data_IF_093271804493
#
_entry.id   IF_093271804493
#
_cell.length_a   1.000
_cell.length_b   1.000
_cell.length_c   1.000
_cell.angle_alpha   90.00
_cell.angle_beta   90.00
_cell.angle_gamma   90.00
#
_symmetry.space_group_name_H-M   'P 1'
#
loop_
_entity.id
_entity.type
_entity.pdbx_description
1 polymer ?
#
# COMPACT_ATOMS: atom_id res chain seq x y z
N UNK A 1 -1.21 -31.74 -74.02
CA UNK A 1 -1.91 -32.88 -72.95
C UNK A 1 -2.95 -31.93 -71.79
N UNK A 2 -3.89 -32.03 -72.38
CA UNK A 2 -5.01 -31.85 -70.87
C UNK A 2 -4.53 -32.24 -69.84
N UNK A 3 -5.20 -32.49 -68.55
CA UNK A 3 -6.27 -31.71 -68.23
C UNK A 3 -6.03 -31.53 -66.25
N UNK A 4 -6.45 -30.45 -65.72
CA UNK A 4 -7.60 -29.96 -65.37
C UNK A 4 -8.43 -30.71 -64.58
N UNK A 5 -9.66 -29.96 -63.58
CA UNK A 5 -10.47 -30.94 -62.54
C UNK A 5 -9.21 -31.37 -61.16
N UNK A 6 -10.17 -30.95 -59.93
CA UNK A 6 -11.15 -30.37 -59.22
C UNK A 6 -10.99 -29.77 -58.03
N UNK A 7 -12.16 -29.06 -57.18
CA UNK A 7 -12.69 -28.47 -56.39
C UNK A 7 -14.56 -28.44 -56.50
N UNK A 8 -15.17 -28.67 -55.62
CA UNK A 8 -14.84 -28.51 -53.86
C UNK A 8 -15.75 -29.59 -53.58
N UNK A 9 -16.59 -29.42 -52.10
CA UNK A 9 -16.60 -28.31 -51.02
C UNK A 9 -16.67 -28.82 -49.56
N UNK A 10 -17.28 -27.76 -48.91
CA UNK A 10 -18.00 -28.19 -47.73
C UNK A 10 -19.31 -28.58 -47.61
N UNK A 11 -20.00 -28.33 -46.32
CA UNK A 11 -19.48 -28.03 -44.80
C UNK A 11 -20.23 -29.15 -43.91
N UNK A 12 -19.79 -28.98 -42.55
CA UNK A 12 -20.31 -30.07 -41.40
C UNK A 12 -21.00 -29.27 -40.82
N UNK A 13 -22.44 -29.16 -40.07
CA UNK A 13 -23.11 -28.53 -39.11
C UNK A 13 -24.10 -29.19 -38.23
N UNK A 14 -24.84 -28.75 -37.17
CA UNK A 14 -25.80 -29.21 -36.45
C UNK A 14 -24.79 -30.06 -35.36
N UNK A 15 -25.19 -29.96 -34.34
CA UNK A 15 -26.43 -29.37 -33.26
C UNK A 15 -24.97 -28.36 -31.75
N UNK A 16 -26.36 -27.55 -31.37
CA UNK A 16 -27.72 -26.76 -30.78
C UNK A 16 -28.15 -27.86 -29.41
N UNK A 17 -28.31 -26.74 -28.74
CA UNK A 17 -29.47 -26.90 -27.56
C UNK A 17 -28.83 -27.36 -26.31
N UNK A 18 -29.20 -26.77 -25.48
CA UNK A 18 -29.73 -26.12 -24.10
C UNK A 18 -30.11 -27.02 -23.38
N UNK A 19 -29.76 -27.15 -21.85
CA UNK A 19 -30.88 -26.78 -20.62
C UNK A 19 -29.79 -26.42 -19.55
N UNK A 20 -30.17 -25.13 -18.62
CA UNK A 20 -31.82 -25.24 -18.46
C UNK A 20 -32.33 -26.14 -17.46
N UNK A 21 -31.56 -25.94 -16.26
CA UNK A 21 -33.26 -26.18 -15.25
C UNK A 21 -33.64 -27.34 -14.02
N UNK A 22 -32.93 -27.42 -12.96
CA UNK A 22 -33.04 -28.23 -11.55
C UNK A 22 -32.75 -27.39 -10.45
N UNK A 23 -34.12 -26.78 -9.47
CA UNK A 23 -33.31 -26.73 -8.21
C UNK A 23 -34.31 -27.39 -7.67
N UNK A 24 -33.72 -28.09 -6.58
CA UNK A 24 -34.41 -29.13 -5.86
C UNK A 24 -34.53 -28.67 -4.47
N UNK A 25 -35.39 -28.49 -3.27
CA UNK A 25 -35.86 -28.56 -2.20
C UNK A 25 -35.21 -29.50 -1.14
N UNK A 26 -34.65 -29.36 -0.16
CA UNK A 26 -34.93 -29.54 1.34
C UNK A 26 -34.18 -28.33 2.42
N UNK A 27 -35.10 -28.59 3.52
CA UNK A 27 -34.78 -27.89 4.58
C UNK A 27 -34.42 -28.60 5.71
N UNK A 28 -34.06 -27.83 6.89
CA UNK A 28 -34.57 -28.29 8.27
C UNK A 28 -35.32 -27.21 8.82
N UNK A 29 -36.65 -27.78 9.50
CA UNK A 29 -36.98 -27.13 10.69
C UNK A 29 -36.87 -26.77 11.71
N UNK A 30 -37.25 -26.15 12.46
CA UNK A 30 -36.22 -26.19 13.92
C UNK A 30 -37.26 -24.95 14.81
N UNK A 31 -37.35 -25.44 15.90
CA UNK A 31 -37.78 -25.28 17.05
C UNK A 31 -38.70 -24.24 17.45
N UNK A 32 -40.03 -24.95 17.55
CA UNK A 32 -41.21 -23.96 18.43
C UNK A 32 -40.80 -24.18 19.97
N UNK A 33 -40.46 -22.80 20.86
CA UNK A 33 -40.15 -22.84 22.22
C UNK A 33 -40.55 -21.85 22.83
N UNK A 34 -40.82 -21.51 23.47
CA UNK A 34 -41.17 -20.10 24.40
C UNK A 34 -42.83 -19.93 24.97
N UNK A 35 -42.70 -20.68 25.74
CA UNK A 35 -43.99 -20.60 26.81
C UNK A 35 -44.17 -20.03 28.19
N UNK A 36 -44.68 -19.39 28.43
CA UNK A 36 -45.14 -18.65 29.59
C UNK A 36 -44.34 -17.30 29.89
N UNK A 37 -44.77 -16.38 30.40
CA UNK A 37 -44.17 -15.17 30.90
C UNK A 37 -45.39 -13.96 31.64
N UNK A 38 -46.45 -14.10 32.34
CA UNK A 38 -47.64 -14.25 32.07
C UNK A 38 -47.54 -12.84 33.91
N UNK A 39 -47.83 -11.52 34.13
CA UNK A 39 -48.00 -10.93 35.01
C UNK A 39 -47.89 -10.98 36.30
N UNK A 40 -46.11 -10.14 36.99
CA UNK A 40 -46.50 -10.07 38.35
C UNK A 40 -45.96 -8.08 38.79
N UNK A 41 -47.07 -7.54 38.68
CA UNK A 41 -47.06 -6.99 39.97
C UNK A 41 -46.35 -5.38 39.79
N UNK A 42 -47.11 -4.23 39.54
CA UNK A 42 -46.79 -2.79 40.32
C UNK A 42 -46.99 -2.43 41.57
N UNK A 43 -45.75 -2.25 42.77
CA UNK A 43 -46.23 -1.77 43.49
C UNK A 43 -45.85 -0.14 43.59
N UNK A 44 -46.41 1.22 43.34
CA UNK A 44 -45.75 2.49 43.46
C UNK A 44 -45.34 3.12 44.69
N UNK A 45 -46.10 2.36 45.96
CA UNK A 45 -45.81 3.49 47.36
C UNK A 45 -45.38 3.07 48.24
N UNK A 46 -43.54 2.72 47.71
CA UNK A 46 -42.62 3.24 48.76
C UNK A 46 -42.00 4.04 48.46
N UNK A 47 -42.25 4.99 48.87
CA UNK A 47 -40.92 6.27 49.16
C UNK A 47 -41.28 7.47 50.07
N UNK A 48 -40.71 7.16 51.43
CA UNK A 48 -41.24 8.58 52.00
C UNK A 48 -40.35 8.09 53.49
N UNK A 49 -39.48 9.07 54.13
CA UNK A 49 -38.84 9.21 55.14
C UNK A 49 -37.07 8.46 54.79
N UNK A 50 -35.98 8.47 55.51
CA UNK A 50 -35.96 9.28 56.11
C UNK A 50 -34.42 10.20 55.90
N UNK A 51 -33.96 11.56 56.53
CA UNK A 51 -32.73 11.97 56.81
C UNK A 51 -32.29 11.07 58.04
N UNK A 52 -31.03 10.74 57.41
CA UNK A 52 -29.66 10.36 58.54
C UNK A 52 -28.53 10.70 58.56
N UNK A 53 -28.52 11.66 59.50
CA UNK A 53 -26.62 12.23 59.78
C UNK A 53 -25.82 11.30 60.41
N UNK A 54 -25.13 10.36 59.61
CA UNK A 54 -24.23 9.33 60.36
C UNK A 54 -22.52 9.91 60.03
N UNK A 55 -22.04 10.27 61.00
CA UNK A 55 -20.50 10.22 61.12
C UNK A 55 -20.33 8.75 61.49
N UNK A 56 -19.16 8.52 60.59
CA UNK A 56 -19.23 6.62 60.52
C UNK A 56 -17.68 6.58 59.56
N UNK A 57 -16.84 6.93 60.25
CA UNK A 57 -15.47 6.86 60.09
C UNK A 57 -15.31 4.78 59.59
N UNK A 58 -15.29 4.70 58.16
CA UNK A 58 -15.06 3.56 57.88
C UNK A 58 -14.20 3.23 56.63
N UNK A 59 -13.17 3.16 56.34
CA UNK A 59 -12.18 1.80 55.49
C UNK A 59 -12.39 2.15 54.20
N UNK A 60 -12.20 2.68 53.59
CA UNK A 60 -12.29 3.26 51.84
C UNK A 60 -10.68 3.29 51.00
N UNK A 61 -9.87 2.74 51.46
CA UNK A 61 -8.61 2.17 51.19
C UNK A 61 -8.12 1.85 50.07
N UNK A 62 -8.69 2.06 49.13
CA UNK A 62 -9.26 1.62 47.47
C UNK A 62 -7.50 0.66 47.15
N UNK A 63 -8.00 -0.70 46.83
CA UNK A 63 -6.76 -1.57 46.35
C UNK A 63 -6.02 -0.90 44.91
N UNK A 64 -5.35 -0.32 44.95
CA UNK A 64 -4.28 0.19 44.00
C UNK A 64 -3.23 0.20 44.60
N UNK A 65 -2.53 -1.05 44.89
CA UNK A 65 -0.87 -1.42 45.23
C UNK A 65 -0.13 -2.14 44.42
N UNK A 66 -0.95 -3.59 43.45
CA UNK A 66 -0.50 -3.92 42.60
C UNK A 66 -0.89 -4.28 41.15
N UNK A 67 -0.89 -3.11 40.51
CA UNK A 67 -0.77 -2.85 38.83
C UNK A 67 0.48 -3.36 38.65
N UNK A 68 0.69 -4.87 38.41
CA UNK A 68 1.66 -5.42 38.19
C UNK A 68 1.88 -4.42 36.54
N UNK A 69 3.25 -4.05 36.36
CA UNK A 69 2.89 -3.10 34.76
C UNK A 69 3.47 -4.52 33.83
N UNK A 70 2.87 -5.35 33.53
CA UNK A 70 3.02 -6.23 32.44
C UNK A 70 3.32 -5.40 31.27
N UNK A 71 4.97 -6.00 30.69
CA UNK A 71 5.40 -5.19 29.91
C UNK A 71 4.58 -4.99 28.19
N UNK A 72 3.95 -3.84 28.16
CA UNK A 72 3.38 -3.88 26.97
C UNK A 72 4.24 -3.92 25.72
N UNK A 73 4.09 -5.16 25.20
CA UNK A 73 5.03 -5.61 24.59
C UNK A 73 4.58 -4.85 22.65
N UNK A 74 3.32 -4.26 22.87
CA UNK A 74 2.84 -3.81 21.54
C UNK A 74 4.08 -2.46 21.90
N UNK A 75 4.68 -1.84 22.59
CA UNK A 75 5.35 -1.31 22.62
C UNK A 75 7.12 -1.25 22.35
N UNK A 76 7.39 -2.37 22.87
CA UNK A 76 8.32 -2.74 22.30
C UNK A 76 8.46 -3.05 21.03
N UNK A 77 7.74 -3.60 20.21
CA UNK A 77 7.75 -4.29 18.78
C UNK A 77 7.74 -2.91 18.10
N UNK A 78 6.76 -1.75 18.77
CA UNK A 78 6.78 -0.61 17.96
C UNK A 78 8.13 0.56 18.40
N UNK A 79 8.85 0.08 19.08
CA UNK A 79 10.37 0.31 19.23
C UNK A 79 11.20 0.38 18.24
N UNK A 80 11.51 -1.86 18.01
CA UNK A 80 12.10 -2.49 17.17
C UNK A 80 11.92 -1.99 15.86
N UNK A 81 10.67 -2.20 15.62
CA UNK A 81 10.03 -1.96 14.39
C UNK A 81 10.49 -0.81 13.22
N UNK A 82 11.04 0.31 14.36
CA UNK A 82 10.93 2.09 13.96
C UNK A 82 12.85 1.66 14.01
N UNK A 83 13.06 1.20 14.42
CA UNK A 83 14.76 0.62 14.21
C UNK A 83 14.86 -0.04 12.86
N UNK A 84 14.61 -0.56 12.91
CA UNK A 84 14.67 -1.97 11.41
C UNK A 84 14.33 -0.79 10.52
N UNK A 85 13.12 -0.17 10.41
CA UNK A 85 12.69 0.61 9.08
C UNK A 85 13.95 2.12 8.87
N UNK A 86 14.23 2.59 10.46
CA UNK A 86 15.04 3.26 10.24
C UNK A 86 16.61 2.50 9.59
N UNK A 87 17.16 1.99 10.09
CA UNK A 87 18.17 0.88 10.06
C UNK A 87 17.88 0.94 8.09
N UNK A 88 17.37 0.15 7.79
CA UNK A 88 16.80 -0.28 6.38
C UNK A 88 16.78 0.53 5.26
N UNK A 89 16.09 1.83 5.94
CA UNK A 89 16.04 3.42 5.48
C UNK A 89 17.29 4.10 5.22
N UNK A 90 18.07 3.81 5.87
CA UNK A 90 19.36 4.37 6.24
C UNK A 90 20.42 3.78 5.10
N UNK A 91 20.96 3.01 4.82
CA UNK A 91 21.27 1.58 4.09
C UNK A 91 20.75 2.09 3.07
N UNK A 92 19.54 1.89 2.48
CA UNK A 92 19.20 2.17 1.15
C UNK A 92 19.51 3.81 0.61
N UNK A 93 19.38 4.48 1.88
CA UNK A 93 19.82 6.18 1.19
C UNK A 93 21.12 6.58 1.07
N UNK A 94 21.88 5.65 2.03
CA UNK A 94 23.59 5.61 1.66
C UNK A 94 23.92 4.94 0.95
N UNK A 95 23.06 3.89 0.22
CA UNK A 95 23.84 3.04 -0.97
C UNK A 95 23.20 3.95 -2.09
N UNK A 96 22.44 4.79 -2.56
CA UNK A 96 22.06 5.53 -3.45
C UNK A 96 23.12 6.97 -3.72
N UNK A 97 23.42 7.39 -2.27
CA UNK A 97 24.40 8.32 -1.70
C UNK A 97 25.32 8.15 -2.71
N UNK A 98 25.89 6.89 -2.19
CA UNK A 98 27.09 6.76 -2.63
C UNK A 98 27.46 6.40 -3.87
N UNK A 99 26.55 5.95 -4.71
CA UNK A 99 26.38 5.50 -5.97
C UNK A 99 26.08 7.08 -6.96
N UNK A 100 25.19 8.15 -6.25
CA UNK A 100 25.16 9.24 -7.53
C UNK A 100 26.56 10.20 -6.88
N UNK A 101 27.35 9.94 -5.95
CA UNK A 101 28.15 10.62 -5.61
C UNK A 101 29.87 10.13 -5.97
N UNK A 102 30.02 9.26 -5.72
CA UNK A 102 31.67 8.32 -5.51
C UNK A 102 31.31 7.64 -6.73
N UNK A 103 30.42 6.95 -7.59
CA UNK A 103 30.98 6.03 -8.16
C UNK A 103 31.13 5.93 -9.74
N UNK A 104 32.12 5.82 -9.81
CA UNK A 104 32.40 5.96 -11.30
C UNK A 104 32.43 4.30 -11.78
N UNK A 105 31.70 4.16 -12.97
CA UNK A 105 31.47 2.68 -13.63
C UNK A 105 32.57 2.33 -14.46
N UNK A 106 32.89 1.09 -14.22
CA UNK A 106 33.75 0.01 -14.51
C UNK A 106 33.71 -0.94 -15.77
N UNK A 107 32.27 -0.76 -16.16
CA UNK A 107 32.02 -1.19 -17.63
C UNK A 107 31.70 0.19 -18.42
N UNK A 108 31.49 -0.73 -20.20
CA UNK A 108 31.24 -0.15 -20.84
C UNK A 108 29.34 -0.31 -21.36
N UNK A 109 28.87 0.69 -21.83
CA UNK A 109 27.43 1.06 -21.82
C UNK A 109 26.43 -0.19 -22.74
N UNK A 110 26.17 -1.16 -22.36
CA UNK A 110 25.80 -2.34 -23.18
C UNK A 110 24.46 -2.07 -23.60
N UNK A 111 23.61 -2.52 -24.32
CA UNK A 111 22.52 -2.15 -24.85
C UNK A 111 21.45 -2.52 -23.72
N UNK A 112 21.44 -3.14 -23.44
CA UNK A 112 20.53 -3.91 -21.78
C UNK A 112 20.41 -2.50 -20.65
N UNK A 113 21.92 -1.86 -20.70
CA UNK A 113 21.98 -1.15 -19.37
C UNK A 113 21.24 0.56 -19.85
N UNK A 114 21.74 0.34 -21.44
CA UNK A 114 20.92 2.00 -22.04
C UNK A 114 19.29 1.76 -21.92
N UNK A 115 18.67 0.80 -21.51
CA UNK A 115 17.04 0.63 -21.85
C UNK A 115 16.56 0.88 -20.08
N UNK A 116 17.89 0.39 -19.34
CA UNK A 116 16.96 0.62 -17.43
C UNK A 116 16.37 2.07 -17.59
N UNK A 117 17.06 3.20 -18.17
CA UNK A 117 16.34 4.19 -17.61
C UNK A 117 14.94 4.65 -18.33
N UNK A 118 14.44 3.80 -19.77
CA UNK A 118 13.11 3.46 -20.11
C UNK A 118 12.51 2.60 -19.37
N UNK A 119 13.13 1.75 -18.53
CA UNK A 119 12.32 0.85 -17.74
C UNK A 119 11.97 1.23 -16.30
N UNK A 120 12.51 2.50 -15.57
CA UNK A 120 12.61 2.83 -14.84
C UNK A 120 11.74 4.17 -15.00
N UNK A 121 11.50 4.28 -16.23
CA UNK A 121 10.09 5.41 -16.12
C UNK A 121 8.80 4.32 -16.37
N UNK A 122 8.70 3.23 -16.97
CA UNK A 122 7.81 2.25 -16.99
C UNK A 122 6.92 2.13 -15.60
N UNK A 123 8.44 1.46 -14.91
CA UNK A 123 8.02 1.26 -13.75
C UNK A 123 7.39 2.32 -12.74
N UNK A 124 7.99 3.36 -12.68
CA UNK A 124 7.29 4.78 -11.90
C UNK A 124 5.92 5.58 -12.27
N UNK A 125 5.77 5.02 -13.82
CA UNK A 125 4.22 5.53 -14.23
C UNK A 125 3.37 4.17 -14.20
N UNK A 126 3.77 3.09 -13.60
CA UNK A 126 3.24 2.11 -13.36
C UNK A 126 2.44 2.01 -12.29
N UNK A 127 3.62 2.38 -11.05
CA UNK A 127 3.56 2.71 -9.50
C UNK A 127 2.49 3.86 -9.55
N UNK A 128 2.87 5.01 -9.93
CA UNK A 128 1.93 5.62 -10.30
C UNK A 128 0.15 5.55 -10.74
N UNK A 129 0.19 4.72 -11.32
CA UNK A 129 -1.23 4.12 -11.92
C UNK A 129 -2.44 2.84 -10.74
N UNK A 130 -1.44 2.65 -10.05
CA UNK A 130 -1.66 1.25 -8.91
C UNK A 130 -1.93 2.12 -7.66
N UNK A 131 -1.14 3.33 -7.59
CA UNK A 131 -1.57 3.85 -6.41
C UNK A 131 -3.14 4.73 -6.74
N UNK A 132 -3.06 5.64 -7.41
CA UNK A 132 -4.24 5.82 -7.96
C UNK A 132 -5.60 4.82 -8.09
N UNK A 133 -5.50 4.01 -8.75
CA UNK A 133 -6.32 2.31 -8.51
C UNK A 133 -6.44 2.35 -7.21
N UNK A 134 -5.36 2.32 -6.41
CA UNK A 134 -5.34 1.53 -4.99
C UNK A 134 -6.31 2.95 -4.25
N UNK A 135 -6.33 4.44 -4.54
CA UNK A 135 -7.01 5.24 -4.00
C UNK A 135 -8.49 5.27 -4.21
N UNK A 136 -8.64 5.41 -5.08
CA UNK A 136 -9.94 5.27 -6.05
C UNK A 136 -10.90 3.83 -5.32
N UNK A 137 -9.92 2.57 -5.28
CA UNK A 137 -11.00 1.35 -4.79
C UNK A 137 -10.65 1.84 -3.09
N UNK A 138 -10.12 2.53 -2.31
CA UNK A 138 -10.40 2.85 -0.85
C UNK A 138 -11.46 3.93 -0.75
N UNK A 139 -11.32 4.85 -1.33
CA UNK A 139 -13.10 5.60 -1.55
C UNK A 139 -14.05 4.86 -1.69
N UNK A 140 -13.95 3.84 -2.89
CA UNK A 140 -14.83 3.00 -3.46
C UNK A 140 -15.53 1.68 -1.79
N UNK A 141 -14.94 1.80 -1.02
CA UNK A 141 -14.48 0.60 -0.06
C UNK A 141 -13.97 -0.98 0.19
N UNK A 142 -13.49 -0.68 -1.25
CA UNK A 142 -12.71 -2.14 -1.96
C UNK A 142 -11.65 -2.29 -1.34
N UNK A 143 -11.35 -2.61 0.05
CA UNK A 143 -10.30 -2.87 1.07
C UNK A 143 -9.56 -4.05 0.08
N UNK A 144 -10.18 -5.19 0.16
CA UNK A 144 -8.79 -6.48 -0.53
C UNK A 144 -8.78 -5.62 -2.00
N UNK A 145 -9.29 -5.29 -3.42
CA UNK A 145 -8.37 -4.50 -4.53
C UNK A 145 -7.43 -3.44 -4.20
N UNK A 146 -7.83 -2.84 -2.99
CA UNK A 146 -6.82 -1.69 -2.51
C UNK A 146 -5.86 -1.86 -1.93
N UNK A 147 -5.48 -3.05 -1.42
CA UNK A 147 -4.46 -4.16 -0.92
C UNK A 147 -4.04 -4.60 -1.67
N UNK A 148 -3.92 -5.43 -2.60
CA UNK A 148 -3.72 -5.70 -4.21
C UNK A 148 -3.17 -4.64 -4.73
N UNK A 149 -3.15 -3.68 -4.82
CA UNK A 149 -2.64 -2.30 -5.03
C UNK A 149 -2.02 -1.86 -5.03
N UNK A 150 -2.05 -1.23 -3.56
CA UNK A 150 -1.21 -1.45 -2.54
C UNK A 150 0.33 -2.23 -2.99
N UNK A 151 0.30 -3.64 -2.41
CA UNK A 151 1.39 -4.40 -2.72
C UNK A 151 1.99 -4.34 -4.14
N UNK A 152 0.76 -4.47 -5.04
CA UNK A 152 1.84 -4.36 -6.58
C UNK A 152 3.09 -3.14 -6.34
N UNK A 153 2.20 -1.68 -6.08
CA UNK A 153 2.72 -0.24 -6.22
C UNK A 153 3.86 -0.58 -5.42
N UNK A 154 4.31 -1.33 -3.87
CA UNK A 154 5.00 -1.22 -3.17
C UNK A 154 6.42 -2.34 -4.65
N UNK A 155 5.83 -3.31 -4.54
CA UNK A 155 6.99 -4.55 -5.87
C UNK A 155 7.89 -3.63 -6.88
N UNK A 156 6.30 -3.07 -7.86
CA UNK A 156 7.15 -2.51 -8.66
C UNK A 156 8.11 -0.91 -8.42
N UNK A 157 7.64 -0.33 -7.01
CA UNK A 157 8.62 0.45 -6.51
C UNK A 157 10.22 0.28 -6.29
N UNK A 158 10.05 -1.28 -5.48
CA UNK A 158 11.13 -1.95 -5.08
C UNK A 158 12.06 -2.07 -6.51
N UNK A 159 11.17 -3.30 -7.69
CA UNK A 159 11.87 -3.05 -8.87
C UNK A 159 12.29 -1.84 -9.61
N UNK A 160 12.02 -0.80 -9.08
CA UNK A 160 12.57 0.40 -9.75
C UNK A 160 13.93 1.15 -8.83
N UNK A 161 13.75 0.95 -7.58
CA UNK A 161 14.78 0.71 -6.93
C UNK A 161 16.13 -0.28 -7.29
N UNK A 162 15.29 -1.32 -8.15
CA UNK A 162 17.09 -2.05 -7.72
C UNK A 162 17.17 -1.36 -9.59
N UNK A 163 16.51 -1.48 -10.45
CA UNK A 163 16.78 -1.30 -11.64
C UNK A 163 17.76 0.01 -11.86
N UNK A 164 17.47 1.45 -10.81
CA UNK A 164 18.22 2.32 -10.92
C UNK A 164 19.38 2.09 -10.12
N UNK A 165 19.75 1.69 -8.85
CA UNK A 165 20.46 1.14 -8.73
C UNK A 165 22.15 0.49 -9.54
N UNK A 166 21.03 -0.17 -10.23
CA UNK A 166 22.02 -1.26 -11.21
C UNK A 166 22.28 -0.14 -12.52
N UNK A 167 21.38 0.63 -13.04
CA UNK A 167 21.96 2.16 -13.89
C UNK A 167 22.72 2.52 -13.65
N UNK A 168 22.84 3.40 -11.97
CA UNK A 168 24.03 4.25 -11.88
C UNK A 168 25.03 3.39 -11.64
N UNK A 169 25.28 2.36 -10.80
CA UNK A 169 26.09 0.94 -10.90
C UNK A 169 27.07 1.03 -11.78
N UNK A 170 26.25 1.17 -13.40
CA UNK A 170 26.68 0.40 -14.66
C UNK A 170 27.09 1.69 -15.55
N UNK A 171 26.38 2.58 -15.45
CA UNK A 171 26.77 3.56 -16.27
C UNK A 171 26.69 4.90 -15.51
N UNK A 172 26.88 4.78 -14.33
CA UNK A 172 27.20 6.34 -13.84
C UNK A 172 26.15 7.04 -14.20
N UNK A 173 26.12 8.39 -13.64
CA UNK A 173 25.43 9.84 -14.24
C UNK A 173 25.81 10.40 -15.34
N UNK A 174 24.02 10.46 -16.43
CA UNK A 174 24.19 11.20 -17.41
C UNK A 174 23.73 12.67 -17.03
N UNK A 175 24.88 14.02 -17.62
CA UNK A 175 24.96 15.27 -17.34
C UNK A 175 23.80 15.57 -18.38
N UNK A 176 22.50 16.87 -17.85
CA UNK A 176 21.78 17.40 -18.47
C UNK A 176 22.37 18.69 -19.68
N UNK A 177 21.87 17.95 -20.93
CA UNK A 177 22.30 18.84 -21.92
C UNK A 177 22.15 19.97 -22.25
N UNK A 178 20.58 20.07 -22.00
CA UNK A 178 19.52 21.57 -22.39
C UNK A 178 20.55 22.50 -22.07
N UNK A 179 19.95 23.56 -22.25
CA UNK A 179 20.65 25.09 -22.09
C UNK A 179 19.21 26.36 -21.96
N UNK A 180 19.52 27.35 -21.61
CA UNK A 180 18.31 28.13 -21.07
C UNK A 180 17.74 27.99 -19.87
N UNK A 181 16.24 28.29 -20.02
CA UNK A 181 15.12 28.35 -19.18
C UNK A 181 14.66 26.66 -18.74
N UNK A 182 14.94 25.89 -19.25
CA UNK A 182 14.83 24.53 -18.89
C UNK A 182 15.80 23.95 -17.87
N UNK A 183 16.92 24.33 -18.00
CA UNK A 183 18.04 23.88 -17.05
C UNK A 183 17.90 24.44 -15.76
N UNK A 184 17.06 25.43 -15.33
CA UNK A 184 16.78 25.78 -13.87
C UNK A 184 15.94 24.74 -13.22
N UNK A 185 14.59 24.94 -14.02
CA UNK A 185 13.52 23.55 -14.04
C UNK A 185 13.46 22.21 -13.96
N UNK A 186 14.73 21.70 -14.48
CA UNK A 186 14.76 20.22 -14.19
C UNK A 186 15.62 20.29 -13.21
N UNK A 187 16.68 21.09 -12.66
CA UNK A 187 17.44 20.63 -11.83
C UNK A 187 16.62 21.37 -10.25
N UNK A 188 15.54 21.76 -10.33
CA UNK A 188 14.54 22.14 -9.71
C UNK A 188 13.66 20.67 -9.20
N UNK A 189 13.22 20.33 -10.53
CA UNK A 189 12.39 18.84 -10.40
C UNK A 189 13.31 17.85 -10.01
N UNK A 190 14.08 18.10 -10.36
CA UNK A 190 15.32 16.36 -9.94
C UNK A 190 15.68 16.21 -8.24
N UNK A 191 15.68 17.96 -7.91
CA UNK A 191 16.16 17.92 -6.56
C UNK A 191 14.71 17.93 -5.55
N UNK A 192 13.46 18.41 -5.98
CA UNK A 192 12.38 18.08 -5.40
C UNK A 192 12.10 16.22 -5.36
N UNK A 193 12.47 15.74 -6.82
CA UNK A 193 12.18 14.07 -7.03
C UNK A 193 12.88 13.49 -5.63
N UNK A 194 14.29 14.09 -5.86
CA UNK A 194 15.14 13.11 -4.95
C UNK A 194 15.34 13.25 -3.32
N UNK A 195 14.62 14.59 -3.59
CA UNK A 195 14.27 14.46 -1.47
C UNK A 195 12.77 13.87 -0.85
N UNK A 196 12.51 13.78 -1.82
CA UNK A 196 10.81 13.29 -1.71
C UNK A 196 10.97 12.06 -1.84
N UNK A 197 11.66 11.25 -2.57
CA UNK A 197 12.57 9.96 -2.49
C UNK A 197 13.08 9.64 -1.39
N UNK A 198 13.84 10.22 -0.95
CA UNK A 198 14.13 10.06 0.25
C UNK A 198 13.28 10.13 1.80
N UNK A 199 12.56 10.64 1.15
CA UNK A 199 11.32 10.77 2.54
C UNK A 199 10.53 9.45 2.51
N UNK A 200 10.28 9.63 1.12
CA UNK A 200 8.92 8.29 0.62
C UNK A 200 9.63 6.75 1.25
N UNK A 201 10.68 6.66 1.60
CA UNK A 201 11.39 5.18 1.40
C UNK A 201 10.94 4.90 3.34
N UNK A 202 10.94 5.57 4.23
CA UNK A 202 10.77 5.34 5.58
C UNK A 202 9.22 5.80 5.65
N UNK A 203 8.86 6.32 5.16
CA UNK A 203 7.25 6.52 5.27
C UNK A 203 6.20 5.45 4.60
N UNK A 204 6.44 4.66 3.48
CA UNK A 204 5.93 3.45 3.07
C UNK A 204 6.08 2.34 3.26
N UNK A 205 7.68 1.93 4.26
CA UNK A 205 7.95 1.21 5.10
C UNK A 205 7.05 0.98 6.47
N UNK A 206 6.56 2.40 7.02
CA UNK A 206 5.98 2.94 8.09
C UNK A 206 4.34 2.22 7.67
N UNK A 207 3.91 3.03 6.57
CA UNK A 207 2.78 2.89 5.96
C UNK A 207 2.73 1.06 6.46
N UNK A 208 3.21 0.27 5.54
CA UNK A 208 3.28 -0.97 5.27
C UNK A 208 2.99 -1.74 6.38
N UNK A 209 4.04 -1.51 7.55
CA UNK A 209 4.08 -2.45 8.40
C UNK A 209 3.15 -1.61 9.94
N UNK A 210 2.44 -0.64 9.60
CA UNK A 210 1.40 -0.28 10.01
C UNK A 210 -0.17 -1.42 9.79
N UNK A 211 -0.46 -2.00 8.60
CA UNK A 211 -1.12 -2.31 7.81
C UNK A 211 -0.84 -4.18 8.02
N UNK A 212 0.31 -4.22 8.22
CA UNK A 212 0.63 -6.03 8.80
C UNK A 212 0.23 -5.99 10.14
N UNK A 213 0.04 -4.93 11.12
CA UNK A 213 0.05 -4.93 12.36
C UNK A 213 -1.56 -4.58 12.88
N UNK A 214 -2.14 -4.90 11.43
CA UNK A 214 -3.97 -4.34 11.49
C UNK A 214 -4.14 -3.31 12.37
N UNK A 215 -3.19 -2.08 12.37
CA UNK A 215 -3.21 -0.84 12.77
C UNK A 215 -3.81 0.17 12.13
N UNK A 216 -5.01 -0.08 11.69
CA UNK A 216 -5.39 0.88 10.39
C UNK A 216 -6.06 2.52 10.83
N UNK A 217 -6.01 2.30 12.19
CA UNK A 217 -5.96 3.96 12.74
C UNK A 217 -4.72 4.90 12.23
N UNK A 218 -3.60 4.05 12.62
CA UNK A 218 -2.25 4.73 12.47
C UNK A 218 -1.93 4.64 11.09
N UNK A 219 -2.33 3.62 9.96
CA UNK A 219 -1.98 3.67 9.23
C UNK A 219 -2.61 4.33 8.31
N UNK A 220 -3.84 4.71 8.55
CA UNK A 220 -4.74 5.92 7.59
C UNK A 220 -3.77 7.37 7.99
N UNK A 221 -3.35 7.61 9.18
CA UNK A 221 -2.74 8.72 9.63
C UNK A 221 -1.20 9.11 9.55
N UNK A 222 -0.64 8.13 8.86
CA UNK A 222 0.40 8.08 8.08
C UNK A 222 0.02 8.48 6.47
N UNK A 223 -0.49 7.55 5.99
CA UNK A 223 -0.94 6.72 4.98
C UNK A 223 -1.33 8.70 3.72
N UNK A 224 -2.50 9.36 4.37
CA UNK A 224 -2.36 10.69 4.37
C UNK A 224 -1.73 11.86 3.95
N UNK A 225 0.24 11.21 4.05
CA UNK A 225 1.16 11.89 3.82
C UNK A 225 1.74 11.19 2.56
N UNK A 226 2.40 9.41 2.82
CA UNK A 226 2.72 8.34 2.13
C UNK A 226 2.26 8.50 0.65
N UNK A 227 0.68 8.81 0.42
CA UNK A 227 0.34 8.83 -0.57
C UNK A 227 0.37 9.50 -1.67
N UNK A 228 0.44 11.29 -1.45
CA UNK A 228 0.43 12.45 -2.38
C UNK A 228 2.08 12.20 -2.72
N UNK A 229 2.67 11.77 -1.84
CA UNK A 229 4.49 11.83 -2.17
C UNK A 229 4.67 10.78 -2.67
N UNK A 230 4.55 9.52 -2.55
CA UNK A 230 4.60 8.70 -3.75
C UNK A 230 3.96 8.65 -4.81
N UNK A 231 2.79 9.46 -4.77
CA UNK A 231 2.53 10.15 -6.11
C UNK A 231 3.84 10.97 -6.76
N UNK A 232 3.64 11.81 -6.08
CA UNK A 232 4.56 13.23 -6.93
C UNK A 232 6.01 11.97 -7.30
N UNK A 233 6.56 11.59 -6.31
CA UNK A 233 7.86 10.88 -6.73
C UNK A 233 7.68 9.99 -8.00
N UNK A 234 6.49 9.08 -8.04
CA UNK A 234 6.65 8.63 -9.15
C UNK A 234 6.25 9.06 -10.72
N UNK A 235 5.34 10.16 -10.31
CA UNK A 235 4.99 11.02 -11.74
C UNK A 235 6.48 11.85 -11.85
N UNK A 236 6.80 12.90 -11.25
CA UNK A 236 8.17 13.18 -11.42
C UNK A 236 9.31 12.66 -11.89
N UNK A 237 9.58 11.16 -11.27
CA UNK A 237 10.36 9.87 -11.98
C UNK A 237 9.98 9.87 -13.58
N UNK A 238 8.82 9.66 -13.81
CA UNK A 238 8.53 9.83 -15.71
C UNK A 238 9.01 11.20 -16.34
N UNK A 239 8.75 12.51 -15.84
CA UNK A 239 8.70 13.81 -16.02
C UNK A 239 10.43 14.00 -15.99
N UNK A 240 11.12 13.89 -15.29
CA UNK A 240 12.80 13.74 -15.37
C UNK A 240 13.38 12.76 -16.64
N UNK A 241 12.54 11.26 -16.94
CA UNK A 241 13.54 10.82 -17.70
C UNK A 241 12.93 11.90 -19.21
N UNK A 242 11.75 12.08 -19.37
CA UNK A 242 11.27 13.09 -20.46
C UNK A 242 11.79 14.29 -20.78
N UNK A 243 12.52 14.84 -19.67
CA UNK A 243 13.01 15.75 -19.88
C UNK A 243 15.15 15.40 -20.31
N UNK A 244 15.56 14.14 -19.65
CA UNK A 244 16.47 13.72 -19.72
C UNK A 244 16.96 13.48 -21.15
N UNK A 245 15.52 12.80 -22.00
CA UNK A 245 15.90 11.75 -23.39
C UNK A 245 14.89 12.72 -24.04
N UNK A 246 14.36 13.25 -24.23
CA UNK A 246 13.43 14.07 -25.14
C UNK A 246 13.77 16.18 -25.28
N UNK A 247 15.00 16.65 -24.69
CA UNK A 247 14.60 17.93 -24.61
C UNK A 247 15.99 18.24 -24.07
#
# INVERSE_FOLDING_TARGET
MAARAAEPAPPGAAHERAAVGTPLQHAPRVEEGGERDDEEREDPRRRRGQHGHGDGSTRGRTYNRWRVSVPDSRSTDDRFARQVIAVASAVILLLIGYLLLGHRPQGGATPAVAALPLLNACLNATSAVLLVAGFLLIKRRLVAAHRACMVAALAVSTLFLVSYVTYHALAGSRPFGAHGWIRPVYFFVLLTHIVLAAAIVPLALTTVWRAWRADFARHRRVARWTLPLWLYVSVTGVLVYWMLYHL
#
